data_IF_540828705433
#
_entry.id   IF_540828705433
#
_cell.length_a   1.000
_cell.length_b   1.000
_cell.length_c   1.000
_cell.angle_alpha   90.00
_cell.angle_beta   90.00
_cell.angle_gamma   90.00
#
_symmetry.space_group_name_H-M   'P 1'
#
loop_
_entity.id
_entity.type
_entity.pdbx_description
1 polymer ?
#
# COMPACT_ATOMS: atom_id res chain seq x y z
N UNK A 1 11.98 -17.25 41.17
CA UNK A 1 11.79 -15.91 40.70
C UNK A 1 11.56 -14.35 41.74
N UNK A 2 10.16 -15.00 42.50
CA UNK A 2 9.84 -13.75 43.46
C UNK A 2 10.78 -13.91 44.81
N UNK A 3 11.87 -13.81 44.80
CA UNK A 3 13.16 -13.79 45.91
C UNK A 3 13.82 -12.76 44.96
N UNK A 4 14.11 -13.21 43.84
CA UNK A 4 14.97 -12.10 42.81
C UNK A 4 14.29 -10.67 42.87
N UNK A 5 12.90 -10.80 42.40
CA UNK A 5 12.29 -9.25 42.31
C UNK A 5 12.30 -8.70 43.39
N UNK A 6 12.00 -9.38 45.12
CA UNK A 6 12.58 -8.68 46.23
C UNK A 6 13.68 -7.70 46.46
N UNK A 7 14.68 -8.95 45.51
CA UNK A 7 15.84 -8.42 46.32
C UNK A 7 16.35 -7.16 45.18
N UNK A 8 16.13 -7.12 43.94
CA UNK A 8 16.49 -6.16 43.43
C UNK A 8 15.24 -5.18 42.64
N UNK A 9 14.42 -5.44 43.31
CA UNK A 9 13.22 -4.18 43.49
C UNK A 9 12.77 -3.96 41.79
N UNK A 10 13.06 -5.19 40.79
CA UNK A 10 12.82 -5.37 39.73
C UNK A 10 11.15 -4.63 39.63
N UNK A 11 10.88 -3.20 38.82
CA UNK A 11 9.44 -3.20 38.42
C UNK A 11 8.82 -4.11 37.34
N UNK A 12 7.79 -5.04 38.16
CA UNK A 12 6.80 -5.96 36.98
C UNK A 12 5.57 -4.94 36.42
N UNK A 13 5.04 -5.38 35.69
CA UNK A 13 3.41 -4.76 35.49
C UNK A 13 2.39 -5.31 36.86
N UNK A 14 1.66 -3.85 37.11
CA UNK A 14 1.51 -4.00 38.36
C UNK A 14 1.93 -3.43 39.74
N UNK A 15 3.36 -3.29 39.60
CA UNK A 15 4.05 -2.80 40.68
C UNK A 15 4.51 -1.71 40.30
N UNK A 16 3.63 -0.68 40.13
CA UNK A 16 4.58 1.02 39.56
C UNK A 16 3.95 1.81 40.61
N UNK A 17 4.95 2.63 41.21
CA UNK A 17 4.33 3.54 42.92
C UNK A 17 4.00 4.95 42.15
N UNK A 18 2.49 4.74 41.63
CA UNK A 18 2.15 5.76 41.31
C UNK A 18 0.72 5.79 41.22
N UNK A 19 0.24 6.58 42.70
CA UNK A 19 -1.16 6.47 42.91
C UNK A 19 -2.56 7.02 42.12
N UNK A 20 -1.84 6.90 40.72
CA UNK A 20 -2.58 7.22 39.66
C UNK A 20 -4.22 5.87 39.13
N UNK A 21 -4.84 6.10 39.69
CA UNK A 21 -5.90 4.87 39.44
C UNK A 21 -6.34 4.59 37.94
N UNK A 22 -5.70 3.41 37.44
CA UNK A 22 -5.81 3.04 35.85
C UNK A 22 -7.55 3.07 36.25
N UNK A 23 -8.14 3.98 35.68
CA UNK A 23 -9.44 3.96 35.27
C UNK A 23 -9.54 3.60 34.48
N UNK A 24 -10.12 2.39 34.60
CA UNK A 24 -10.72 1.38 33.34
C UNK A 24 -12.13 2.42 32.53
N UNK A 25 -11.75 3.16 31.17
CA UNK A 25 -12.57 4.08 30.77
C UNK A 25 -13.99 3.04 30.41
N UNK A 26 -15.36 3.18 31.13
CA UNK A 26 -16.02 2.50 30.27
C UNK A 26 -16.96 2.88 29.28
N UNK A 27 -17.80 2.44 28.40
CA UNK A 27 -18.31 3.24 27.28
C UNK A 27 -19.27 4.10 27.75
N UNK A 28 -20.05 4.53 28.91
CA UNK A 28 -20.31 5.70 29.39
C UNK A 28 -19.25 7.31 29.62
N UNK A 29 -18.03 6.82 29.82
CA UNK A 29 -16.88 7.61 29.98
C UNK A 29 -16.42 8.23 28.55
N UNK A 30 -16.22 7.48 27.64
CA UNK A 30 -16.37 7.07 25.99
C UNK A 30 -17.38 8.24 25.68
N UNK A 31 -18.67 8.27 25.75
CA UNK A 31 -19.81 9.22 25.37
C UNK A 31 -19.58 10.17 25.88
N UNK A 32 -19.18 10.41 27.37
CA UNK A 32 -19.09 11.72 28.13
C UNK A 32 -18.14 13.08 27.17
N UNK A 33 -16.89 12.01 26.98
CA UNK A 33 -15.73 12.53 26.26
C UNK A 33 -15.93 13.76 24.87
N UNK A 34 -17.17 12.78 24.04
CA UNK A 34 -17.63 13.22 22.55
C UNK A 34 -18.48 14.65 22.63
N UNK A 35 -18.85 14.95 23.76
CA UNK A 35 -19.64 16.48 24.17
C UNK A 35 -18.72 17.38 24.49
N UNK A 36 -17.31 16.93 24.57
CA UNK A 36 -16.68 18.67 25.81
C UNK A 36 -15.48 18.49 24.56
N UNK A 37 -15.16 19.05 23.62
CA UNK A 37 -14.00 20.21 23.03
C UNK A 37 -12.65 18.95 22.47
N UNK A 38 -12.47 19.06 21.21
CA UNK A 38 -10.88 19.53 20.42
C UNK A 38 -10.18 17.71 20.43
N UNK A 39 -10.57 17.23 20.19
CA UNK A 39 -9.47 15.67 19.50
C UNK A 39 -10.65 15.67 18.58
N UNK A 40 -11.74 15.66 17.44
CA UNK A 40 -12.36 15.22 16.71
C UNK A 40 -12.30 15.27 15.11
N UNK A 41 -10.85 15.81 14.76
CA UNK A 41 -10.56 16.08 13.45
C UNK A 41 -10.19 14.38 12.45
N UNK A 42 -9.51 13.92 13.26
CA UNK A 42 -9.26 12.42 12.57
C UNK A 42 -10.66 11.26 12.15
N UNK A 43 -11.39 11.12 13.57
CA UNK A 43 -12.32 10.20 13.02
C UNK A 43 -13.51 10.90 12.63
N UNK A 44 -13.93 12.06 12.11
CA UNK A 44 -14.43 12.33 11.61
C UNK A 44 -14.53 12.47 9.76
N UNK A 45 -13.21 12.55 9.60
CA UNK A 45 -12.28 12.62 8.46
C UNK A 45 -12.60 10.88 7.65
N UNK A 46 -11.97 10.03 8.67
CA UNK A 46 -12.29 8.37 8.41
C UNK A 46 -13.84 8.32 8.32
N UNK A 47 -14.70 8.44 8.88
CA UNK A 47 -16.14 7.88 8.90
C UNK A 47 -16.45 8.30 7.54
N UNK A 48 -15.97 9.83 7.27
CA UNK A 48 -16.54 10.14 5.86
C UNK A 48 -16.15 10.07 4.51
N UNK A 49 -14.83 9.17 4.83
CA UNK A 49 -13.91 8.75 3.60
C UNK A 49 -14.90 7.54 3.58
N UNK A 50 -15.36 6.73 4.60
CA UNK A 50 -16.04 4.79 4.72
C UNK A 50 -17.52 5.44 3.79
N UNK A 51 -18.19 6.40 4.24
CA UNK A 51 -19.45 7.33 3.52
C UNK A 51 -19.66 7.36 2.37
N UNK A 52 -18.44 7.96 1.44
CA UNK A 52 -17.80 8.27 0.68
C UNK A 52 -17.68 6.77 -0.61
N UNK A 53 -16.70 6.26 -0.01
CA UNK A 53 -16.54 4.78 -1.08
C UNK A 53 -17.43 3.90 -0.71
N UNK A 54 -18.48 3.48 0.69
CA UNK A 54 -20.11 3.05 0.48
C UNK A 54 -20.64 3.75 -0.72
N UNK A 55 -20.91 4.97 -0.79
CA UNK A 55 -22.07 5.37 -1.57
C UNK A 55 -21.04 5.23 -2.98
N UNK A 56 -20.14 5.54 -3.97
CA UNK A 56 -19.27 5.08 -4.56
C UNK A 56 -19.47 4.08 -5.09
N UNK A 57 -19.86 3.07 -4.41
CA UNK A 57 -20.18 1.69 -4.78
C UNK A 57 -21.33 1.24 -5.15
N UNK A 58 -21.88 2.15 -4.77
CA UNK A 58 -23.67 2.25 -4.62
C UNK A 58 -24.54 2.17 -3.71
N UNK A 59 -24.08 2.06 -2.84
CA UNK A 59 -24.52 2.10 -1.25
C UNK A 59 -24.29 1.28 -0.72
N UNK A 60 -24.61 0.68 0.62
CA UNK A 60 -24.30 -0.54 1.74
C UNK A 60 -25.55 -1.86 1.32
N UNK A 61 -25.99 -1.82 0.75
CA UNK A 61 -26.92 -2.77 0.00
C UNK A 61 -26.66 -3.38 -1.51
N UNK A 62 -25.65 -2.67 -2.04
CA UNK A 62 -25.22 -3.12 -3.03
C UNK A 62 -23.56 -3.85 -3.07
N UNK A 63 -23.37 -3.24 -1.72
CA UNK A 63 -22.02 -4.44 -1.44
C UNK A 63 -22.46 -5.73 -0.19
N UNK A 64 -21.84 -6.66 -1.23
CA UNK A 64 -22.20 -8.17 -0.53
C UNK A 64 -20.67 -8.50 0.24
N UNK A 65 -19.33 -8.35 -0.52
CA UNK A 65 -17.88 -8.27 0.35
C UNK A 65 -17.49 -7.19 0.04
N UNK A 66 -16.31 -7.72 1.21
CA UNK A 66 -15.19 -6.30 1.30
C UNK A 66 -13.88 -7.23 1.46
N UNK A 67 -13.16 -6.88 0.47
CA UNK A 67 -11.72 -7.37 1.18
C UNK A 67 -10.40 -6.42 0.50
N UNK A 68 -9.07 -6.66 0.96
CA UNK A 68 -8.50 -6.24 0.22
C UNK A 68 -6.86 -6.70 0.01
N UNK A 69 -6.16 -6.50 -0.77
CA UNK A 69 -4.50 -7.23 -0.97
C UNK A 69 -3.74 -5.87 -0.89
N UNK A 70 -2.23 -5.91 -1.27
CA UNK A 70 -1.46 -4.71 -0.64
C UNK A 70 -1.99 -3.30 -0.85
N UNK A 71 -2.45 -3.27 -1.90
CA UNK A 71 -2.52 -1.64 -2.66
C UNK A 71 -4.00 -1.73 -2.49
N UNK A 72 -4.74 -2.73 -2.86
CA UNK A 72 -6.85 -2.59 -3.36
C UNK A 72 -7.37 -3.03 -2.46
N UNK A 73 -8.37 -2.29 -2.24
CA UNK A 73 -9.78 -2.44 -1.92
C UNK A 73 -10.48 -3.23 -2.99
N UNK A 74 -10.56 -4.78 -2.53
CA UNK A 74 -11.07 -5.44 -3.24
C UNK A 74 -13.11 -5.85 -2.93
N UNK A 75 -13.87 -4.58 -3.82
CA UNK A 75 -15.47 -5.17 -3.02
C UNK A 75 -15.92 -5.72 -4.25
N UNK A 76 -16.73 -7.09 -3.60
CA UNK A 76 -18.08 -7.64 -4.61
C UNK A 76 -19.11 -6.73 -4.46
N UNK A 77 -19.90 -6.44 -5.66
CA UNK A 77 -21.72 -5.73 -5.95
C UNK A 77 -22.57 -6.27 -6.70
N UNK A 78 -23.52 -6.48 -5.95
CA UNK A 78 -24.84 -7.01 -6.79
C UNK A 78 -25.07 -6.75 -8.00
N UNK A 79 -25.04 -5.28 -8.06
CA UNK A 79 -25.07 -4.54 -9.51
C UNK A 79 -24.07 -3.36 -9.62
N UNK A 80 -23.20 -3.72 -10.40
CA UNK A 80 -21.58 -3.32 -10.78
C UNK A 80 -22.08 -1.48 -11.70
N UNK A 81 -23.81 -1.69 -12.19
CA UNK A 81 -23.79 -0.76 -12.66
C UNK A 81 -24.51 0.76 -12.06
N UNK A 82 -24.17 -0.01 -10.62
CA UNK A 82 -24.50 1.03 -9.49
C UNK A 82 -23.15 1.74 -9.01
N UNK A 83 -22.10 1.39 -9.62
CA UNK A 83 -20.76 1.65 -9.04
C UNK A 83 -20.23 3.67 -9.83
N UNK A 84 -20.23 4.23 -8.95
CA UNK A 84 -19.65 5.69 -9.20
C UNK A 84 -18.08 5.57 -9.25
N UNK A 85 -17.79 5.57 -10.49
CA UNK A 85 -16.03 5.65 -10.48
C UNK A 85 -15.15 6.94 -10.44
N UNK A 86 -16.60 7.68 -10.50
CA UNK A 86 -15.59 9.68 -10.24
C UNK A 86 -15.28 9.47 -8.94
N UNK A 87 -16.76 9.26 -8.16
CA UNK A 87 -17.07 9.37 -6.66
C UNK A 87 -15.73 8.41 -5.89
N UNK A 88 -15.42 7.20 -6.36
CA UNK A 88 -14.65 6.61 -5.95
C UNK A 88 -13.15 7.45 -5.81
N UNK A 89 -12.59 7.99 -7.16
CA UNK A 89 -11.25 8.50 -7.55
C UNK A 89 -11.69 9.59 -6.51
N UNK A 90 -12.53 10.54 -6.60
CA UNK A 90 -12.44 11.43 -5.37
C UNK A 90 -12.32 11.01 -3.82
N UNK A 91 -12.23 9.97 -3.50
CA UNK A 91 -11.58 9.49 -1.90
C UNK A 91 -10.20 9.00 -2.42
N UNK A 92 -9.90 9.84 -3.30
CA UNK A 92 -8.19 9.62 -3.27
C UNK A 92 -7.74 8.62 -3.77
N UNK A 93 -8.53 7.61 -4.48
CA UNK A 93 -7.87 6.44 -5.05
C UNK A 93 -7.56 6.69 -6.61
N UNK A 94 -6.48 6.33 -6.85
CA UNK A 94 -5.45 6.31 -7.87
C UNK A 94 -6.11 5.48 -9.44
N UNK A 95 -7.11 3.96 -9.05
CA UNK A 95 -7.72 3.90 -10.13
C UNK A 95 -8.57 2.92 -9.68
N UNK A 96 -9.71 2.87 -10.15
CA UNK A 96 -11.04 1.89 -10.20
C UNK A 96 -10.82 0.81 -11.24
N UNK A 97 -10.65 -0.54 -11.19
CA UNK A 97 -11.11 -1.72 -12.26
C UNK A 97 -12.24 -2.25 -11.26
N UNK A 98 -12.42 -2.73 -12.82
CA UNK A 98 -13.90 -3.60 -13.02
C UNK A 98 -13.44 -5.29 -13.31
N UNK A 99 -14.18 -6.35 -13.06
CA UNK A 99 -13.97 -7.80 -12.69
C UNK A 99 -15.41 -8.21 -12.39
N UNK A 100 -16.44 -7.86 -13.96
CA UNK A 100 -17.51 -8.78 -13.54
C UNK A 100 -18.32 -7.53 -11.97
N UNK A 101 -18.60 -8.63 -11.23
CA UNK A 101 -19.52 -7.66 -10.14
C UNK A 101 -18.28 -7.49 -8.89
N UNK A 102 -17.00 -7.96 -9.38
CA UNK A 102 -15.39 -7.44 -8.74
C UNK A 102 -15.12 -6.35 -8.99
N UNK A 103 -15.14 -4.84 -8.19
CA UNK A 103 -15.04 -4.01 -8.14
C UNK A 103 -13.24 -3.73 -6.97
N UNK A 104 -12.30 -3.22 -7.92
CA UNK A 104 -10.64 -2.84 -6.97
C UNK A 104 -10.48 -1.44 -7.21
N UNK A 105 -10.64 -0.91 -6.23
CA UNK A 105 -10.05 0.43 -6.17
C UNK A 105 -8.72 0.78 -5.18
N UNK A 106 -7.97 1.36 -5.56
CA UNK A 106 -6.50 1.59 -5.60
C UNK A 106 -6.28 2.59 -4.43
N UNK A 107 -6.04 2.03 -3.27
CA UNK A 107 -5.17 3.44 -2.08
C UNK A 107 -4.13 3.32 -1.98
N UNK A 108 -3.57 2.42 -2.60
CA UNK A 108 -2.13 2.44 -1.97
C UNK A 108 -1.71 1.44 -0.74
N UNK A 109 -0.68 1.37 0.33
CA UNK A 109 -0.30 0.63 1.06
C UNK A 109 -1.20 1.04 2.37
N UNK A 110 -2.17 2.38 2.28
CA UNK A 110 -3.25 2.70 2.69
C UNK A 110 -4.38 1.66 3.30
N UNK A 111 -4.79 0.75 2.49
CA UNK A 111 -5.77 -0.06 2.13
C UNK A 111 -6.27 -0.59 3.43
N UNK A 112 -5.34 -1.54 3.85
CA UNK A 112 -5.64 -1.51 5.13
C UNK A 112 -6.60 -1.28 6.06
N UNK A 113 -5.76 0.11 6.24
CA UNK A 113 -6.83 1.41 7.36
C UNK A 113 -7.91 1.34 6.97
N UNK A 114 -7.97 1.69 5.34
CA UNK A 114 -9.20 2.05 4.61
C UNK A 114 -10.13 0.69 4.58
N UNK A 115 -9.86 -0.17 4.42
CA UNK A 115 -11.18 -1.33 4.51
C UNK A 115 -11.07 -1.86 5.64
N UNK A 116 -10.28 -1.47 7.37
CA UNK A 116 -11.07 -1.56 8.68
C UNK A 116 -12.01 -0.22 8.79
N UNK A 117 -11.92 0.55 8.84
CA UNK A 117 -12.80 1.56 8.84
C UNK A 117 -13.97 1.37 7.70
N UNK A 118 -13.92 1.06 6.43
CA UNK A 118 -15.10 0.75 5.54
C UNK A 118 -16.32 -0.52 6.72
N UNK A 119 -15.65 -1.30 6.79
CA UNK A 119 -16.05 -2.25 7.52
C UNK A 119 -16.77 -2.36 8.69
N UNK A 120 -16.12 -1.22 9.55
CA UNK A 120 -16.73 -0.67 10.76
C UNK A 120 -18.04 0.04 10.11
N UNK A 121 -17.60 1.10 9.60
CA UNK A 121 -18.99 2.13 9.17
C UNK A 121 -19.88 1.46 8.16
N UNK A 122 -19.88 0.49 7.53
CA UNK A 122 -20.80 -0.70 7.49
C UNK A 122 -21.99 -1.86 8.19
N UNK A 123 -20.57 -1.68 9.47
CA UNK A 123 -21.83 -2.09 10.65
C UNK A 123 -22.80 -1.22 11.37
N UNK A 124 -22.60 -0.15 11.32
CA UNK A 124 -23.07 0.59 11.88
C UNK A 124 -24.03 1.81 10.98
N UNK A 125 -23.65 2.28 9.41
CA UNK A 125 -24.51 2.87 8.44
C UNK A 125 -25.61 2.32 8.03
N UNK A 126 -26.71 4.02 8.52
CA UNK A 126 -27.63 3.73 7.77
C UNK A 126 -28.41 2.84 6.59
N UNK A 127 -29.36 2.34 6.73
CA UNK A 127 -29.75 1.60 5.17
C UNK A 127 -30.58 2.49 4.49
N UNK A 128 -30.13 3.90 4.35
CA UNK A 128 -30.72 4.49 3.82
C UNK A 128 -29.37 4.93 2.80
N UNK A 129 -29.88 4.89 1.46
CA UNK A 129 -28.88 6.07 0.62
C UNK A 129 -28.34 7.17 0.63
N UNK A 130 -27.33 7.11 1.09
CA UNK A 130 -26.11 8.71 1.34
C UNK A 130 -25.79 8.79 -0.21
N UNK A 131 -26.66 10.00 -0.96
CA UNK A 131 -26.36 10.75 -2.34
C UNK A 131 -25.40 11.79 -1.68
N UNK A 132 -24.13 11.64 -2.89
CA UNK A 132 -23.11 13.19 -2.76
C UNK A 132 -23.48 13.06 -4.06
N UNK A 133 -23.20 14.81 -4.57
CA UNK A 133 -23.52 15.39 -5.44
C UNK A 133 -22.04 15.95 -6.07
N UNK A 134 -22.02 14.97 -6.98
CA UNK A 134 -20.43 15.19 -8.11
C UNK A 134 -20.21 16.37 -8.77
N UNK A 135 -20.69 17.15 -8.89
CA UNK A 135 -21.00 18.44 -9.48
C UNK A 135 -20.26 19.00 -9.61
N UNK A 136 -19.32 19.33 -8.35
CA UNK A 136 -18.19 19.99 -8.47
C UNK A 136 -16.74 19.23 -8.91
N UNK A 137 -16.72 18.02 -8.85
CA UNK A 137 -15.64 17.24 -9.31
C UNK A 137 -14.56 17.12 -10.96
N UNK A 138 -14.22 18.24 -11.00
CA UNK A 138 -13.25 18.78 -12.00
C UNK A 138 -12.35 16.90 -12.25
N UNK A 139 -12.48 16.55 -13.25
CA UNK A 139 -11.48 15.23 -13.83
C UNK A 139 -10.36 15.94 -13.70
N UNK A 140 -9.14 15.27 -12.83
CA UNK A 140 -7.64 15.89 -13.80
C UNK A 140 -7.50 15.35 -14.44
N UNK A 141 -7.02 16.50 -15.44
CA UNK A 141 -6.78 16.27 -17.01
C UNK A 141 -5.02 16.07 -16.85
N UNK A 142 -4.98 14.84 -17.07
CA UNK A 142 -3.44 14.37 -17.50
C UNK A 142 -2.78 14.93 -18.60
N UNK A 143 -2.32 16.31 -18.30
CA UNK A 143 -0.95 17.01 -19.17
C UNK A 143 -0.28 16.44 -19.64
N UNK A 144 0.06 15.46 -20.54
CA UNK A 144 1.20 14.94 -21.18
C UNK A 144 2.26 16.68 -21.59
N UNK A 145 2.95 17.06 -20.64
CA UNK A 145 4.02 18.20 -21.15
C UNK A 145 5.01 18.18 -20.43
N UNK A 146 5.75 17.25 -20.07
CA UNK A 146 6.92 16.60 -19.09
C UNK A 146 8.18 16.97 -19.59
N UNK A 147 7.85 17.07 -20.77
CA UNK A 147 9.41 16.81 -22.39
C UNK A 147 10.52 17.72 -22.52
N UNK A 148 10.31 18.58 -21.36
CA UNK A 148 10.90 19.59 -21.33
C UNK A 148 11.57 20.39 -20.28
N UNK A 149 11.26 20.25 -19.32
CA UNK A 149 11.57 21.13 -17.32
C UNK A 149 12.92 20.49 -17.39
N UNK A 150 13.99 21.66 -17.17
CA UNK A 150 15.06 21.07 -16.47
C UNK A 150 15.11 20.15 -15.42
N UNK A 151 15.98 19.46 -15.35
CA UNK A 151 16.59 18.20 -14.46
C UNK A 151 17.10 19.02 -12.79
N UNK A 152 16.04 18.72 -12.18
CA UNK A 152 16.82 19.69 -11.03
C UNK A 152 17.79 18.61 -10.00
N UNK A 153 16.97 17.39 -9.81
CA UNK A 153 17.52 16.10 -9.39
C UNK A 153 17.54 14.83 -9.65
N UNK A 154 18.19 13.95 -9.12
CA UNK A 154 17.53 12.71 -9.88
C UNK A 154 18.38 11.58 -9.16
N UNK A 155 17.29 11.04 -8.42
CA UNK A 155 17.58 9.52 -7.79
C UNK A 155 17.65 8.25 -8.43
N UNK A 156 18.57 7.64 -8.67
CA UNK A 156 18.83 6.21 -8.93
C UNK A 156 18.68 4.89 -8.11
N UNK A 157 17.19 4.05 -8.52
CA UNK A 157 17.04 3.29 -8.19
C UNK A 157 17.52 1.83 -8.80
N UNK A 158 18.71 0.84 -7.84
CA UNK A 158 18.82 -0.11 -8.53
C UNK A 158 17.78 -1.55 -8.78
N UNK A 159 18.57 -2.05 -9.50
CA UNK A 159 17.71 -4.11 -9.45
C UNK A 159 17.56 -4.78 -8.25
N UNK A 160 16.62 -5.00 -7.51
CA UNK A 160 16.68 -6.04 -6.77
C UNK A 160 17.32 -7.28 -6.59
N UNK A 161 17.40 -7.43 -7.63
CA UNK A 161 17.33 -8.98 -8.08
C UNK A 161 18.29 -8.91 -9.63
N UNK A 162 19.10 -10.71 -10.00
CA UNK A 162 19.29 -10.78 -11.10
C UNK A 162 18.00 -11.15 -11.98
N UNK A 163 18.08 -10.19 -13.25
CA UNK A 163 16.82 -10.59 -14.03
C UNK A 163 16.93 -10.03 -15.52
N UNK A 164 15.28 -10.10 -16.10
CA UNK A 164 15.08 -9.10 -17.48
C UNK A 164 14.00 -8.24 -16.91
N UNK A 165 15.20 -6.76 -17.23
CA UNK A 165 14.19 -5.38 -16.58
C UNK A 165 13.10 -5.16 -18.18
N UNK A 166 12.42 -4.61 -17.81
CA UNK A 166 11.22 -3.72 -18.82
C UNK A 166 10.72 -2.75 -17.88
N UNK A 167 9.85 -1.94 -19.33
CA UNK A 167 9.31 -1.05 -18.92
C UNK A 167 7.80 -1.93 -17.59
N UNK A 168 7.05 -1.18 -17.12
CA UNK A 168 5.99 -1.26 -15.95
C UNK A 168 5.06 -1.18 -16.65
N UNK A 169 4.42 -0.87 -18.16
CA UNK A 169 3.29 -1.08 -18.60
C UNK A 169 3.25 -2.24 -19.48
N UNK A 170 4.50 -3.34 -19.49
CA UNK A 170 4.40 -4.91 -19.68
C UNK A 170 4.54 -5.54 -18.38
N UNK A 171 4.01 -5.01 -17.77
CA UNK A 171 2.97 -5.82 -16.01
C UNK A 171 1.97 -6.45 -16.65
N UNK A 172 1.70 -8.32 -16.52
CA UNK A 172 0.42 -8.54 -16.85
C UNK A 172 -0.70 -8.01 -15.84
N UNK A 173 -0.84 -7.15 -15.15
CA UNK A 173 -2.22 -6.69 -14.45
C UNK A 173 -2.34 -4.96 -14.90
N UNK A 174 -3.38 -4.69 -15.00
CA UNK A 174 -3.47 -3.65 -14.99
C UNK A 174 -3.50 -2.48 -14.45
N UNK A 175 -3.76 -2.67 -13.24
CA UNK A 175 -2.95 -1.55 -12.26
C UNK A 175 -1.43 -1.18 -12.18
N UNK A 176 -0.59 -2.28 -12.51
CA UNK A 176 0.62 -1.89 -12.25
C UNK A 176 0.73 -1.36 -14.13
N UNK A 177 0.34 -2.07 -15.27
CA UNK A 177 0.87 -1.32 -16.27
C UNK A 177 0.31 0.31 -16.83
N UNK A 178 -1.44 0.30 -15.93
CA UNK A 178 -1.82 1.61 -15.82
C UNK A 178 -1.13 2.75 -14.97
N UNK A 179 -0.30 1.95 -14.42
CA UNK A 179 0.56 2.89 -13.09
C UNK A 179 -0.24 3.38 -12.29
N UNK A 180 -1.34 3.25 -11.92
CA UNK A 180 -2.49 3.61 -10.51
C UNK A 180 -1.56 2.63 -9.66
N UNK A 181 -0.63 2.48 -9.12
CA UNK A 181 0.05 1.61 -8.21
C UNK A 181 1.24 2.37 -7.92
N UNK A 182 1.32 3.67 -8.58
CA UNK A 182 3.07 4.12 -8.81
C UNK A 182 3.47 3.79 -10.21
N UNK A 183 4.76 4.52 -9.95
CA UNK A 183 5.76 4.47 -11.27
C UNK A 183 6.63 4.01 -11.42
N UNK A 184 7.65 3.00 -12.67
CA UNK A 184 8.67 2.25 -11.90
C UNK A 184 9.31 1.66 -13.15
N UNK A 185 9.56 0.50 -12.40
CA UNK A 185 10.14 -0.98 -14.16
C UNK A 185 9.56 -2.42 -13.31
N UNK A 186 9.51 -3.07 -14.12
CA UNK A 186 9.21 -4.62 -14.02
C UNK A 186 10.52 -5.46 -13.81
N UNK A 187 10.81 -5.94 -12.82
CA UNK A 187 12.04 -7.11 -13.14
C UNK A 187 11.45 -8.75 -13.52
N UNK A 188 11.76 -9.35 -14.38
CA UNK A 188 11.43 -10.84 -14.27
C UNK A 188 12.99 -11.82 -13.37
N UNK A 189 13.05 -12.40 -11.82
CA UNK A 189 13.91 -12.91 -11.42
C UNK A 189 14.37 -13.77 -12.32
N UNK A 190 15.99 -14.30 -12.30
CA UNK A 190 16.33 -15.71 -13.16
C UNK A 190 17.32 -15.92 -11.45
N UNK A 191 17.34 -15.29 -10.65
CA UNK A 191 17.81 -15.94 -9.21
C UNK A 191 16.80 -15.32 -7.98
N UNK A 192 17.02 -16.00 -7.17
CA UNK A 192 16.05 -15.98 -6.02
C UNK A 192 16.35 -15.04 -4.83
N UNK A 193 17.53 -14.43 -4.73
CA UNK A 193 17.34 -13.80 -3.87
C UNK A 193 17.09 -11.96 -4.15
N UNK A 194 16.46 -11.29 -3.35
CA UNK A 194 16.16 -10.18 -3.40
C UNK A 194 17.01 -9.01 -2.45
N UNK A 195 17.47 -8.00 -3.08
CA UNK A 195 17.77 -7.42 -2.61
C UNK A 195 17.85 -5.94 -2.55
N UNK A 196 17.93 -4.96 -1.19
CA UNK A 196 17.95 -3.51 -0.97
C UNK A 196 18.30 -2.95 -2.48
N UNK A 197 17.42 -2.00 -3.22
CA UNK A 197 17.43 -1.43 -4.42
C UNK A 197 18.00 -0.15 -4.07
N UNK A 198 18.68 0.72 -3.01
CA UNK A 198 18.83 1.67 -2.64
C UNK A 198 18.90 1.48 -0.90
N UNK A 199 19.75 2.59 -0.02
CA UNK A 199 19.65 2.89 0.90
C UNK A 199 18.89 3.17 1.81
N UNK A 200 18.46 2.75 3.02
CA UNK A 200 16.62 3.30 3.53
C UNK A 200 16.40 2.43 4.63
N UNK A 201 15.00 2.51 4.87
CA UNK A 201 14.50 1.34 5.77
C UNK A 201 13.23 0.47 5.30
N UNK A 202 12.93 -0.54 5.68
CA UNK A 202 11.96 -1.94 5.59
C UNK A 202 10.87 -0.93 6.30
N UNK A 203 9.69 0.07 5.95
CA UNK A 203 8.74 -0.10 6.21
C UNK A 203 7.90 -1.22 6.36
N UNK A 204 7.14 -1.64 5.91
CA UNK A 204 6.09 -2.63 6.02
C UNK A 204 6.20 -4.06 5.38
N UNK A 205 6.20 -5.08 5.94
CA UNK A 205 5.81 -6.28 5.28
C UNK A 205 4.87 -6.92 4.94
N UNK A 206 4.08 -7.43 3.89
CA UNK A 206 2.53 -8.21 3.83
C UNK A 206 2.60 -9.14 4.62
N UNK A 207 1.77 -9.74 5.27
CA UNK A 207 1.62 -11.06 6.16
C UNK A 207 1.94 -12.22 4.99
N UNK A 208 1.51 -12.28 4.01
CA UNK A 208 1.74 -12.96 3.07
C UNK A 208 3.31 -12.95 2.39
N UNK A 209 3.91 -12.00 3.12
CA UNK A 209 5.42 -12.12 2.26
C UNK A 209 5.52 -11.72 0.82
N UNK A 210 4.46 -11.25 -0.11
CA UNK A 210 4.69 -10.83 -1.23
C UNK A 210 5.25 -9.90 -1.69
N UNK A 211 5.24 -8.99 -0.76
CA UNK A 211 5.93 -7.28 -1.04
C UNK A 211 6.40 -7.00 0.13
N UNK A 212 7.27 -6.38 0.18
CA UNK A 212 7.94 -4.92 0.91
C UNK A 212 7.93 -3.25 0.58
N UNK A 213 7.21 -2.72 1.46
CA UNK A 213 7.33 -1.47 1.84
C UNK A 213 8.42 -0.77 1.97
N UNK A 214 9.27 -0.12 1.11
CA UNK A 214 10.43 0.21 1.39
C UNK A 214 10.54 1.88 1.25
N UNK A 215 11.17 2.43 2.13
CA UNK A 215 11.26 4.08 2.07
C UNK A 215 13.15 4.28 1.77
N UNK A 216 13.41 4.72 0.90
CA UNK A 216 14.68 5.36 0.85
C UNK A 216 14.95 6.68 1.40
N UNK A 217 16.59 6.96 1.60
CA UNK A 217 17.04 7.49 2.96
C UNK A 217 16.59 8.76 1.29
N UNK A 218 16.84 9.00 0.60
CA UNK A 218 16.23 10.28 -0.31
C UNK A 218 14.64 10.55 -0.43
N UNK A 219 14.22 9.87 0.52
CA UNK A 219 12.71 9.98 0.63
C UNK A 219 11.35 9.48 -0.40
N UNK A 220 12.05 8.80 -1.38
CA UNK A 220 11.34 7.49 -2.20
C UNK A 220 10.49 6.76 -1.44
N UNK A 221 9.33 6.69 -1.65
CA UNK A 221 8.34 5.71 -1.35
C UNK A 221 8.51 4.33 -2.15
N UNK A 222 8.46 3.39 -1.82
CA UNK A 222 8.94 1.86 -2.83
C UNK A 222 8.02 0.87 -2.29
N UNK A 223 7.38 0.36 -3.30
CA UNK A 223 6.61 -1.09 -3.26
C UNK A 223 7.54 -2.13 -3.97
N UNK A 224 8.15 -3.40 -3.71
CA UNK A 224 9.13 -4.19 -4.31
C UNK A 224 7.96 -5.08 -4.13
N UNK A 225 7.45 -5.93 -5.18
CA UNK A 225 6.43 -6.75 -5.42
C UNK A 225 6.26 -8.09 -5.87
N UNK A 226 6.64 -9.28 -5.37
CA UNK A 226 7.39 -10.60 -5.98
C UNK A 226 6.06 -10.78 -6.74
N UNK A 227 6.56 -10.73 -8.03
CA UNK A 227 5.25 -11.71 -9.14
C UNK A 227 3.78 -11.02 -8.90
N UNK A 228 3.01 -11.97 -9.99
CA UNK A 228 2.01 -10.95 -9.80
C UNK A 228 0.41 -11.90 -9.06
N UNK A 229 -0.79 -11.72 -8.80
CA UNK A 229 -1.20 -12.45 -7.74
C UNK A 229 -1.02 -13.76 -6.66
N UNK A 230 0.27 -13.18 -6.40
CA UNK A 230 1.71 -14.26 -5.14
C UNK A 230 0.55 -13.84 -3.99
N UNK A 231 -0.39 -12.84 -3.42
CA UNK A 231 -0.81 -12.67 -2.48
C UNK A 231 -1.50 -14.37 -2.23
N UNK A 232 -2.20 -14.81 -3.10
CA UNK A 232 -2.85 -15.85 -2.92
C UNK A 232 -1.68 -17.16 -2.51
N UNK A 233 -0.59 -16.83 -2.86
CA UNK A 233 0.04 -18.21 -2.42
C UNK A 233 0.29 -18.68 -0.82
N UNK A 234 -0.49 -17.17 -0.12
CA UNK A 234 -0.13 -17.17 1.54
C UNK A 234 0.97 -17.57 1.99
N UNK A 235 1.74 -16.76 1.18
CA UNK A 235 3.90 -16.63 2.18
C UNK A 235 4.17 -17.93 1.48
N UNK A 236 3.67 -18.80 0.87
CA UNK A 236 4.74 -20.03 0.00
C UNK A 236 5.61 -19.41 -0.80
N UNK A 237 6.54 -19.81 -0.77
CA UNK A 237 8.00 -19.60 -1.53
C UNK A 237 8.68 -17.96 -1.29
N UNK A 238 8.10 -17.72 -0.53
CA UNK A 238 9.08 -16.38 0.19
C UNK A 238 9.60 -16.57 1.68
N UNK A 239 11.08 -16.24 1.81
CA UNK A 239 11.47 -16.37 3.09
C UNK A 239 11.93 -14.84 3.16
N UNK A 240 11.76 -14.08 4.29
CA UNK A 240 12.26 -12.68 4.46
C UNK A 240 13.23 -12.64 5.43
N UNK A 241 14.23 -11.62 4.70
CA UNK A 241 15.95 -12.18 5.54
C UNK A 241 15.54 -10.52 6.38
N UNK A 242 14.55 -9.45 6.30
CA UNK A 242 14.45 -8.41 7.36
C UNK A 242 13.57 -8.51 8.33
N UNK A 243 13.16 -7.16 8.99
CA UNK A 243 11.84 -6.73 9.91
C UNK A 243 11.37 -5.69 9.39
N UNK A 244 10.72 -5.57 9.92
CA UNK A 244 10.14 -4.13 9.80
C UNK A 244 10.94 -2.78 10.36
N UNK A 245 10.98 -1.60 10.46
CA UNK A 245 11.72 -0.78 10.72
C UNK A 245 13.55 -0.52 10.43
N UNK A 246 14.10 -1.73 9.68
CA UNK A 246 15.46 -2.01 9.78
C UNK A 246 15.64 -1.51 8.51
N UNK A 247 17.00 -0.50 8.67
CA UNK A 247 17.47 -0.03 8.43
C UNK A 247 18.47 -0.32 7.15
N UNK A 248 18.70 -1.20 6.03
CA UNK A 248 19.16 -1.88 5.03
C UNK A 248 20.42 -0.60 4.07
N UNK A 249 21.88 -1.33 3.87
CA UNK A 249 22.22 -0.33 2.26
C UNK A 249 22.03 -1.45 1.73
N UNK A 250 22.31 -0.70 0.28
CA UNK A 250 22.15 -1.26 -1.17
C UNK A 250 22.58 -2.07 -1.40
N UNK A 251 21.95 -3.01 -1.96
CA UNK A 251 22.37 -4.54 -2.03
C UNK A 251 22.84 -5.76 -0.47
N UNK A 252 22.13 -5.15 0.56
CA UNK A 252 21.51 -5.81 1.19
C UNK A 252 20.66 -6.98 1.41
N UNK A 253 20.60 -8.62 1.36
CA UNK A 253 19.53 -9.07 1.23
C UNK A 253 18.18 -8.74 1.94
N UNK A 254 17.28 -8.85 1.46
CA UNK A 254 15.49 -8.56 1.74
C UNK A 254 14.80 -9.91 2.19
N UNK A 255 14.83 -10.83 1.22
CA UNK A 255 13.85 -12.07 0.51
C UNK A 255 14.87 -12.40 0.23
N UNK A 256 14.46 -13.96 -0.11
CA UNK A 256 14.48 -15.37 -1.00
C UNK A 256 13.31 -15.66 -1.33
N UNK A 257 13.37 -16.28 -2.38
CA UNK A 257 11.96 -16.20 -3.61
C UNK A 257 12.62 -17.78 -3.95
N UNK A 258 11.71 -18.80 -3.71
CA UNK A 258 11.81 -20.27 -4.18
C UNK A 258 11.10 -20.28 -5.85
N UNK A 259 12.39 -19.65 -6.65
CA UNK A 259 11.67 -19.42 -8.18
C UNK A 259 10.87 -20.52 -8.38
N UNK A 260 11.61 -21.87 -8.71
CA UNK A 260 10.48 -23.16 -8.91
C UNK A 260 8.87 -23.26 -8.29
N UNK A 261 9.14 -23.08 -7.14
CA UNK A 261 7.50 -22.84 -6.94
C UNK A 261 6.75 -21.91 -7.54
N UNK A 262 7.10 -20.44 -7.69
CA UNK A 262 6.51 -19.74 -7.55
C UNK A 262 6.44 -19.74 -9.21
N UNK A 263 7.12 -19.77 -10.22
CA UNK A 263 6.99 -20.27 -11.35
C UNK A 263 5.87 -21.34 -11.89
N UNK A 264 5.77 -22.26 -10.81
CA UNK A 264 5.01 -23.43 -11.22
C UNK A 264 3.78 -23.36 -10.16
N UNK A 265 3.22 -21.91 -9.52
CA UNK A 265 2.18 -21.61 -8.77
C UNK A 265 1.31 -20.32 -8.98
N UNK A 266 2.67 -19.61 -9.01
CA UNK A 266 1.62 -18.09 -9.46
C UNK A 266 1.46 -17.53 -11.25
N UNK A 267 0.59 -16.55 -11.26
CA UNK A 267 0.31 -16.70 -13.16
C UNK A 267 1.32 -15.99 -13.49
N UNK A 268 2.45 -14.82 -12.86
CA UNK A 268 3.65 -14.56 -13.65
C UNK A 268 4.67 -14.33 -12.00
N UNK A 269 5.93 -14.52 -12.66
CA UNK A 269 6.97 -14.21 -11.53
C UNK A 269 7.40 -12.30 -11.99
N UNK A 270 6.84 -12.23 -12.81
CA UNK A 270 7.16 -10.39 -13.27
C UNK A 270 6.49 -9.64 -12.04
N UNK A 271 7.75 -9.03 -11.58
CA UNK A 271 7.65 -8.36 -10.31
C UNK A 271 8.43 -6.99 -10.70
N UNK A 272 6.59 -6.43 -10.31
CA UNK A 272 7.09 -4.65 -10.22
C UNK A 272 7.60 -4.01 -9.00
N UNK A 273 8.95 -3.27 -9.55
CA UNK A 273 9.56 -2.10 -8.34
C UNK A 273 8.85 -0.80 -8.79
N UNK A 274 8.34 -0.14 -7.73
CA UNK A 274 7.72 1.18 -8.19
C UNK A 274 8.54 2.08 -7.02
N UNK A 275 8.16 3.52 -7.70
CA UNK A 275 7.94 4.75 -6.12
C UNK A 275 6.12 4.95 -6.45
N UNK A 276 5.76 4.40 -5.39
CA UNK A 276 4.41 4.46 -5.49
C UNK A 276 3.75 5.58 -4.88
N UNK A 277 4.40 6.99 -4.79
CA UNK A 277 3.54 8.20 -4.41
C UNK A 277 4.55 9.23 -5.42
N UNK A 278 4.71 9.23 -6.67
CA UNK A 278 5.58 10.25 -7.75
C UNK A 278 4.41 11.33 -7.43
N UNK A 279 5.53 12.05 -7.33
CA UNK A 279 5.24 13.51 -7.59
C UNK A 279 5.09 14.21 -9.10
N UNK A 280 4.11 15.30 -8.79
CA UNK A 280 3.58 15.97 -10.31
C UNK A 280 4.69 16.82 -10.82
N UNK A 281 5.80 16.95 -9.98
CA UNK A 281 7.10 17.28 -10.62
C UNK A 281 8.42 16.30 -10.73
N UNK A 282 8.03 15.19 -11.28
CA UNK A 282 8.85 13.95 -11.18
C UNK A 282 8.00 12.92 -12.24
N UNK A 283 9.50 12.41 -13.02
CA UNK A 283 9.17 11.43 -13.88
C UNK A 283 10.23 10.31 -13.80
N UNK A 284 9.74 9.33 -13.77
CA UNK A 284 10.61 7.80 -13.89
C UNK A 284 10.94 7.61 -14.95
N UNK A 285 12.53 7.43 -15.26
CA UNK A 285 13.46 6.80 -16.41
C UNK A 285 14.00 5.80 -16.16
N UNK A 286 13.02 4.57 -16.97
CA UNK A 286 13.51 3.39 -17.05
C UNK A 286 15.46 3.73 -17.80
N UNK A 287 16.16 3.07 -17.33
CA UNK A 287 17.76 2.68 -17.43
C UNK A 287 18.07 1.46 -18.19
N UNK A 288 17.22 0.73 -17.92
CA UNK A 288 17.56 -0.74 -18.58
C UNK A 288 16.69 -1.48 -18.80
N UNK A 289 16.56 -2.11 -19.85
CA UNK A 289 15.72 -3.19 -20.71
C UNK A 289 16.64 -4.16 -20.91
N UNK A 290 16.00 -5.73 -20.45
CA UNK A 290 16.40 -6.85 -20.98
C UNK A 290 17.61 -7.24 -19.45
N UNK A 291 18.56 -8.04 -19.80
CA UNK A 291 19.19 -8.85 -18.69
C UNK A 291 19.84 -7.24 -18.09
N UNK A 292 19.63 -7.53 -16.90
CA UNK A 292 20.55 -6.72 -15.60
C UNK A 292 20.75 -7.69 -14.81
N UNK A 293 21.72 -7.21 -13.53
CA UNK A 293 22.63 -7.99 -12.24
C UNK A 293 21.77 -6.63 -11.23
N UNK A 294 21.61 -7.65 -9.90
CA UNK A 294 21.18 -6.95 -8.88
C UNK A 294 22.13 -5.47 -8.85
N UNK A 295 21.57 -5.01 -7.83
CA UNK A 295 22.49 -3.38 -8.23
C UNK A 295 22.56 -2.65 -9.05
N UNK A 296 22.46 -2.89 -10.52
CA UNK A 296 22.54 -2.17 -11.13
C UNK A 296 21.74 -1.36 -11.68
N UNK A 297 22.03 0.12 -12.10
CA UNK A 297 20.87 0.77 -12.58
C UNK A 297 19.51 0.32 -13.31
N UNK A 298 18.59 0.21 -12.68
CA UNK A 298 17.47 -0.06 -12.95
C UNK A 298 16.43 1.36 -13.77
N UNK A 299 16.30 2.14 -12.68
CA UNK A 299 15.24 3.08 -13.36
C UNK A 299 15.89 4.61 -12.60
N UNK A 300 15.48 6.04 -12.96
CA UNK A 300 15.52 7.00 -11.99
C UNK A 300 14.52 7.73 -12.26
N UNK A 301 14.63 8.44 -10.63
CA UNK A 301 13.38 9.13 -10.20
C UNK A 301 14.33 10.44 -10.61
N UNK A 302 13.85 11.25 -11.49
CA UNK A 302 14.15 13.18 -11.73
C UNK A 302 13.37 13.75 -11.16
N UNK A 303 13.40 14.61 -10.33
CA UNK A 303 12.69 15.77 -9.85
C UNK A 303 12.61 16.99 -10.94
N UNK A 304 11.92 17.87 -11.64
CA UNK A 304 11.97 18.46 -13.06
C UNK A 304 11.81 19.91 -12.34
N UNK A 305 12.24 21.07 -13.12
CA UNK A 305 12.36 22.28 -12.49
C UNK A 305 10.13 22.42 -12.70
#
# INVERSE_FOLDING_TARGET
FSFLIKKFNFKTPGREDNDDEVKLYTRKDVEAKKNGGKAADGAHVEGELSAQICAGLGGKKNISDVDCCATRLRCTVFEAAKVNDALLKATGASGVIHKGQGVQIIYGPKVTVIKSNLEDYLEHAPEEEVTFDVSDVEEPQQENTVENRKKKASYVIASPFDGIAGDITTAPDEGFAGKMMGDGAVVTPTEGTVYAPADGEVEFIFDTKHAIGFQTDSGIPMLLHMGIDTVKLEGKGFEILVTEGQKVKKGDPMMKLDLEFLTANAPSIISPILDTEPEDNQRIRLLANGEIKAGEPLFAVETLE
#
